data_IF_832867212823
#
_entry.id   IF_832867212823
#
_cell.length_a   1.000
_cell.length_b   1.000
_cell.length_c   1.000
_cell.angle_alpha   90.00
_cell.angle_beta   90.00
_cell.angle_gamma   90.00
#
_symmetry.space_group_name_H-M   'P 1'
#
loop_
_entity.id
_entity.type
_entity.pdbx_description
1 polymer ?
#
# COMPACT_ATOMS: atom_id res chain seq x y z
N UNK A 1 16.35 5.20 2.60
CA UNK A 1 14.50 4.32 3.78
C UNK A 1 13.08 3.72 2.76
N UNK A 2 13.10 2.58 3.65
CA UNK A 2 11.51 2.21 3.25
C UNK A 2 10.60 2.21 4.56
N UNK A 3 9.36 2.76 4.28
CA UNK A 3 8.35 2.88 5.45
C UNK A 3 7.07 2.27 4.90
N UNK A 4 6.74 0.89 5.63
CA UNK A 4 5.74 0.36 5.53
C UNK A 4 4.39 0.99 6.14
N UNK A 5 3.42 1.61 5.87
CA UNK A 5 2.31 2.39 6.22
C UNK A 5 1.27 0.90 6.09
N UNK A 6 1.16 1.12 7.58
CA UNK A 6 -0.46 -0.11 8.16
C UNK A 6 -1.27 0.09 7.66
N UNK A 7 -2.00 1.79 7.46
CA UNK A 7 -3.32 1.83 7.43
C UNK A 7 -4.72 1.15 7.93
N UNK A 8 -4.41 0.76 8.94
CA UNK A 8 -4.95 0.00 9.67
C UNK A 8 -5.33 -1.46 9.04
N UNK A 9 -4.87 -1.73 8.48
CA UNK A 9 -5.12 -3.41 7.36
C UNK A 9 -3.99 -4.49 7.79
N UNK A 10 -2.88 -3.97 8.70
CA UNK A 10 -1.97 -4.55 9.11
C UNK A 10 -1.60 -4.59 10.31
N UNK A 11 -1.37 -5.68 10.61
CA UNK A 11 -0.50 -5.25 12.11
C UNK A 11 0.40 -6.74 12.46
N UNK A 12 1.51 -6.52 12.71
CA UNK A 12 2.64 -7.36 12.40
C UNK A 12 3.12 -8.38 13.56
N UNK A 13 2.79 -9.66 13.97
CA UNK A 13 3.33 -10.16 14.85
C UNK A 13 4.96 -9.76 15.44
N UNK A 14 5.60 -10.32 16.42
CA UNK A 14 6.68 -10.63 16.71
C UNK A 14 7.55 -10.47 15.85
N UNK A 15 7.76 -11.97 15.04
CA UNK A 15 8.14 -12.53 13.91
C UNK A 15 8.05 -11.51 12.58
N UNK A 16 7.10 -11.19 12.54
CA UNK A 16 7.07 -10.17 11.37
C UNK A 16 7.96 -8.52 11.53
N UNK A 17 7.92 -8.12 12.49
CA UNK A 17 7.94 -7.07 13.01
C UNK A 17 10.14 -7.08 13.08
N UNK A 18 10.10 -8.23 13.71
CA UNK A 18 11.85 -8.71 13.33
C UNK A 18 12.00 -8.67 12.00
N UNK A 19 11.45 -9.47 11.14
CA UNK A 19 11.64 -9.60 9.70
C UNK A 19 11.58 -8.12 8.70
N UNK A 20 10.78 -7.08 9.32
CA UNK A 20 10.93 -5.70 9.39
C UNK A 20 11.65 -4.92 9.32
N UNK A 21 12.28 -4.82 10.75
CA UNK A 21 13.72 -4.72 11.45
C UNK A 21 14.75 -5.20 10.47
N UNK A 22 14.97 -5.87 10.39
CA UNK A 22 15.87 -7.00 9.38
C UNK A 22 16.56 -6.33 8.41
N UNK A 23 15.45 -5.87 7.04
CA UNK A 23 15.01 -5.54 6.56
C UNK A 23 15.28 -3.97 6.77
N UNK A 24 15.69 -3.04 7.40
CA UNK A 24 15.54 -1.50 7.46
C UNK A 24 14.26 -1.35 7.34
N UNK A 25 13.15 -1.84 7.40
CA UNK A 25 11.96 -1.19 7.08
C UNK A 25 11.12 -0.35 8.26
N UNK A 26 10.86 0.47 8.24
CA UNK A 26 9.91 1.31 9.27
C UNK A 26 8.60 0.95 9.24
N UNK A 27 8.07 0.44 10.33
CA UNK A 27 6.39 0.16 10.31
C UNK A 27 5.76 1.40 10.83
N UNK A 28 4.76 2.08 10.25
CA UNK A 28 4.22 3.43 10.71
C UNK A 28 2.52 2.46 11.45
N UNK A 29 2.23 2.54 12.00
CA UNK A 29 1.14 1.83 12.52
C UNK A 29 -0.31 2.88 11.76
N UNK A 30 0.06 4.30 11.84
CA UNK A 30 -0.61 5.04 11.69
C UNK A 30 -2.19 5.54 10.47
N UNK A 31 -3.33 5.33 10.43
CA UNK A 31 -3.88 5.25 8.98
C UNK A 31 -3.47 7.38 7.94
N UNK A 32 -3.08 6.42 7.08
CA UNK A 32 -2.60 7.78 6.17
C UNK A 32 -4.17 8.09 6.03
N UNK A 33 -4.32 9.37 6.35
CA UNK A 33 -5.50 10.41 6.21
C UNK A 33 -5.67 10.87 5.01
N UNK A 34 -3.97 11.46 4.48
CA UNK A 34 -4.38 12.44 2.65
C UNK A 34 -3.10 12.43 1.96
N UNK A 35 -3.12 12.06 0.81
CA UNK A 35 -1.45 12.33 0.14
C UNK A 35 -1.46 13.71 -0.55
N UNK A 36 -0.12 14.57 -0.20
CA UNK A 36 -0.56 15.91 -0.69
C UNK A 36 0.83 15.86 -1.43
N UNK A 37 1.17 17.00 -2.51
CA UNK A 37 2.62 17.43 -2.78
C UNK A 37 3.09 18.75 -1.97
N UNK A 38 4.02 19.15 -1.60
CA UNK A 38 4.61 20.22 -1.39
C UNK A 38 4.67 21.01 -2.41
N UNK A 39 5.42 22.54 -2.08
CA UNK A 39 5.49 23.73 -2.78
C UNK A 39 6.49 23.26 -4.28
N UNK A 40 7.45 21.65 -3.92
CA UNK A 40 8.66 21.82 -4.65
C UNK A 40 8.28 20.27 -5.55
N UNK A 41 6.88 19.73 -5.42
CA UNK A 41 6.32 18.63 -6.17
C UNK A 41 6.72 17.19 -5.21
N UNK A 42 7.25 17.10 -4.14
CA UNK A 42 7.62 16.19 -3.08
C UNK A 42 6.38 16.02 -2.52
N UNK A 43 6.15 14.23 -2.57
CA UNK A 43 4.81 13.76 -2.24
C UNK A 43 5.15 13.95 -0.26
N UNK A 44 3.97 13.87 0.28
CA UNK A 44 3.90 14.01 1.81
C UNK A 44 2.52 13.44 2.18
N UNK A 45 2.95 12.53 3.00
CA UNK A 45 1.97 11.35 3.63
C UNK A 45 1.30 12.22 4.97
N UNK A 46 0.07 12.26 5.04
CA UNK A 46 -0.32 12.71 5.82
C UNK A 46 -0.98 11.84 6.74
N UNK A 47 -0.84 11.66 8.35
CA UNK A 47 -1.49 10.70 9.24
C UNK A 47 -2.52 11.40 9.96
N UNK A 48 -3.67 9.93 9.97
CA UNK A 48 -4.29 10.92 11.24
C UNK A 48 -4.37 11.20 12.46
N UNK A 49 -3.19 11.21 13.00
CA UNK A 49 -2.54 12.16 14.06
C UNK A 49 -2.02 13.31 13.75
N UNK A 50 -2.18 13.73 12.45
CA UNK A 50 -1.53 15.06 12.17
C UNK A 50 -0.05 15.00 11.83
N UNK A 51 0.42 14.00 12.29
CA UNK A 51 2.08 13.94 11.06
C UNK A 51 1.93 13.88 9.92
N UNK A 52 3.14 14.65 9.74
CA UNK A 52 3.36 14.51 8.09
C UNK A 52 4.68 13.69 7.69
N UNK A 53 5.02 12.97 6.86
CA UNK A 53 5.87 12.25 6.44
C UNK A 53 6.04 12.47 4.91
N UNK A 54 7.16 13.11 4.57
CA UNK A 54 7.83 13.26 2.87
C UNK A 54 8.28 12.16 2.57
N UNK A 55 7.89 11.58 0.92
CA UNK A 55 8.17 10.33 0.68
C UNK A 55 8.70 10.72 -0.80
N UNK A 56 8.82 9.58 -1.27
CA UNK A 56 9.86 9.94 -2.85
C UNK A 56 8.86 9.29 -4.41
N UNK A 57 8.80 8.18 -2.87
CA UNK A 57 7.03 7.28 -4.08
C UNK A 57 6.51 6.78 -2.76
N UNK A 58 5.11 6.08 -3.28
CA UNK A 58 4.12 5.26 -2.85
C UNK A 58 4.06 4.22 -3.98
N UNK A 59 4.10 3.04 -2.81
CA UNK A 59 3.91 1.86 -3.75
C UNK A 59 2.64 1.13 -2.98
N UNK A 60 1.61 0.87 -3.39
CA UNK A 60 -0.11 0.35 -3.12
C UNK A 60 -0.09 -0.72 -3.87
N UNK A 61 -1.02 -1.86 -3.41
CA UNK A 61 -0.93 -3.00 -3.80
C UNK A 61 -2.75 -3.30 -3.89
N UNK A 62 -3.26 -2.26 -5.05
CA UNK A 62 -5.36 -2.22 -4.64
C UNK A 62 -5.72 -3.35 -5.51
N UNK A 63 -6.97 -3.70 -4.94
CA UNK A 63 -7.30 -4.81 -5.66
C UNK A 63 -7.93 -4.17 -7.40
N UNK A 64 -7.22 -5.16 -8.24
CA UNK A 64 -7.81 -5.09 -9.50
C UNK A 64 -8.52 -6.14 -10.30
N UNK A 65 -8.89 -5.34 -11.63
CA UNK A 65 -10.21 -6.00 -11.96
C UNK A 65 -9.88 -6.18 -13.82
N UNK A 66 -10.41 -6.74 -14.60
CA UNK A 66 -10.07 -7.24 -16.01
C UNK A 66 -10.53 -5.70 -16.23
N UNK A 67 -9.70 -5.01 -17.36
CA UNK A 67 -9.58 -3.55 -17.90
C UNK A 67 -11.22 -3.59 -18.96
N UNK A 68 -11.76 -4.80 -19.43
CA UNK A 68 -12.61 -5.12 -19.95
C UNK A 68 -13.05 -6.41 -20.09
N UNK A 69 -14.88 -6.40 -20.48
CA UNK A 69 -15.30 -7.98 -20.36
C UNK A 69 -15.10 -8.68 -21.29
N UNK A 70 -14.00 -9.02 -22.51
CA UNK A 70 -13.20 -9.94 -22.99
C UNK A 70 -13.36 -11.67 -22.38
N UNK A 71 -12.76 -11.45 -21.66
CA UNK A 71 -12.00 -13.06 -20.92
C UNK A 71 -13.37 -13.17 -20.82
N UNK A 72 -14.94 -12.64 -20.12
CA UNK A 72 -16.16 -13.47 -19.71
C UNK A 72 -16.36 -13.64 -21.36
N UNK A 73 -16.36 -12.76 -22.05
CA UNK A 73 -17.18 -12.79 -23.63
C UNK A 73 -16.48 -14.27 -24.28
N UNK A 74 -15.64 -14.74 -23.86
CA UNK A 74 -14.52 -15.72 -24.38
C UNK A 74 -14.91 -17.20 -23.55
N UNK A 75 -15.87 -17.01 -22.51
CA UNK A 75 -16.17 -17.88 -21.77
C UNK A 75 -15.01 -18.03 -20.61
N UNK A 76 -13.75 -17.68 -20.52
CA UNK A 76 -12.98 -17.53 -19.14
C UNK A 76 -13.18 -17.77 -17.91
N UNK A 77 -12.85 -18.61 -17.30
CA UNK A 77 -13.08 -18.59 -15.78
C UNK A 77 -11.89 -18.22 -14.96
N UNK A 78 -12.05 -17.01 -14.11
CA UNK A 78 -10.88 -16.56 -13.48
C UNK A 78 -10.50 -17.31 -12.07
N UNK A 79 -9.20 -16.94 -11.62
CA UNK A 79 -9.03 -17.68 -10.09
C UNK A 79 -8.03 -16.45 -9.00
N UNK A 80 -8.59 -16.66 -8.06
CA UNK A 80 -8.24 -15.78 -7.42
C UNK A 80 -6.89 -15.30 -7.24
N UNK A 81 -6.23 -14.41 -7.22
CA UNK A 81 -4.83 -13.56 -7.63
C UNK A 81 -4.65 -12.73 -6.34
N UNK A 82 -4.03 -12.48 -5.63
CA UNK A 82 -2.93 -11.59 -4.71
C UNK A 82 -3.47 -10.29 -4.85
N UNK A 83 -3.85 -9.63 -5.76
CA UNK A 83 -4.40 -7.94 -6.33
C UNK A 83 -5.74 -8.40 -6.83
N UNK A 84 -6.76 -9.71 -6.71
CA UNK A 84 -7.72 -10.13 -7.91
C UNK A 84 -7.69 -11.11 -8.81
N UNK A 85 -9.06 -11.05 -9.31
CA UNK A 85 -9.42 -12.50 -9.97
C UNK A 85 -8.30 -11.84 -11.60
N UNK A 86 -8.23 -12.91 -11.82
CA UNK A 86 -6.74 -13.51 -12.90
C UNK A 86 -7.49 -14.53 -13.53
#
# INVERSE_FOLDING_TARGET
DVTLFANGTFAPDAEQMLALEKRNVRFEPASVAELEKDGSGRLIVRLEDGRRTGVKALFTAPPNTMACPLAEQLGCTFTEGFLGPV
#
